data_IF_559795329230
#
_entry.id   IF_559795329230
#
_cell.length_a   1.000
_cell.length_b   1.000
_cell.length_c   1.000
_cell.angle_alpha   90.00
_cell.angle_beta   90.00
_cell.angle_gamma   90.00
#
_symmetry.space_group_name_H-M   'P 1'
#
loop_
_entity.id
_entity.type
_entity.pdbx_description
1 polymer ?
#
# COMPACT_ATOMS: atom_id res chain seq x y z
N UNK A 1 29.09 -32.16 -36.32
CA UNK A 1 28.22 -33.06 -34.57
C UNK A 1 28.97 -32.67 -33.17
N UNK A 2 28.03 -31.16 -33.01
CA UNK A 2 28.57 -30.60 -31.39
C UNK A 2 27.91 -30.66 -30.51
N UNK A 3 27.81 -31.41 -29.75
CA UNK A 3 27.07 -32.36 -28.90
C UNK A 3 27.19 -31.08 -27.59
N UNK A 4 25.91 -30.56 -27.46
CA UNK A 4 25.06 -29.71 -26.39
C UNK A 4 25.26 -30.15 -24.85
N UNK A 5 26.08 -29.94 -24.09
CA UNK A 5 25.87 -30.10 -22.44
C UNK A 5 24.85 -29.46 -21.70
N UNK A 6 24.15 -30.73 -20.99
CA UNK A 6 23.20 -30.46 -20.12
C UNK A 6 23.78 -29.91 -18.80
N UNK A 7 22.82 -28.97 -18.01
CA UNK A 7 23.21 -28.18 -16.74
C UNK A 7 22.32 -28.08 -16.07
N UNK A 8 22.27 -29.79 -15.57
CA UNK A 8 21.11 -29.66 -14.41
C UNK A 8 21.81 -30.41 -13.37
N UNK A 9 21.91 -29.75 -12.06
CA UNK A 9 21.53 -30.96 -10.25
C UNK A 9 23.10 -31.00 -10.13
N UNK A 10 23.92 -29.77 -9.52
CA UNK A 10 24.55 -30.16 -8.32
C UNK A 10 24.86 -29.11 -7.43
N UNK A 11 23.74 -28.63 -6.42
CA UNK A 11 24.34 -27.90 -5.12
C UNK A 11 23.51 -28.11 -4.20
N UNK A 12 23.12 -29.05 -3.43
CA UNK A 12 23.15 -29.16 -2.02
C UNK A 12 24.30 -30.33 -1.32
N UNK A 13 25.00 -29.89 -0.75
CA UNK A 13 25.93 -30.40 0.28
C UNK A 13 26.68 -29.12 0.80
N UNK A 14 26.56 -29.07 2.48
CA UNK A 14 27.18 -28.36 3.58
C UNK A 14 27.19 -27.13 3.88
N UNK A 15 26.26 -26.99 4.95
CA UNK A 15 26.88 -26.59 6.18
C UNK A 15 25.94 -26.80 7.09
N UNK A 16 26.47 -27.75 8.33
CA UNK A 16 26.44 -27.96 9.49
C UNK A 16 26.63 -26.76 10.27
N UNK A 17 25.27 -26.26 10.83
CA UNK A 17 25.74 -25.42 12.19
C UNK A 17 24.09 -25.31 13.19
N UNK A 18 24.61 -25.63 14.83
CA UNK A 18 23.73 -26.02 15.10
C UNK A 18 23.11 -24.68 15.55
N UNK A 19 21.95 -25.06 15.45
CA UNK A 19 20.42 -24.02 16.32
C UNK A 19 20.39 -24.44 17.47
N UNK A 20 20.50 -24.11 18.09
CA UNK A 20 19.77 -24.20 19.69
C UNK A 20 18.47 -23.91 19.59
N UNK A 21 17.62 -25.14 20.39
CA UNK A 21 16.28 -25.01 20.80
C UNK A 21 15.97 -24.32 21.71
N UNK A 22 15.52 -22.90 21.50
CA UNK A 22 14.70 -22.16 22.40
C UNK A 22 13.53 -22.31 23.02
N UNK A 23 13.10 -22.92 23.52
CA UNK A 23 11.99 -23.03 23.97
C UNK A 23 11.06 -21.80 24.36
N UNK A 24 10.09 -21.30 23.44
CA UNK A 24 9.39 -20.07 24.13
C UNK A 24 8.01 -21.21 24.61
N UNK A 25 8.33 -20.83 25.82
CA UNK A 25 6.90 -20.98 26.84
C UNK A 25 5.84 -20.12 25.83
N UNK A 26 4.70 -20.98 25.44
CA UNK A 26 3.65 -20.45 24.96
C UNK A 26 2.39 -20.56 26.09
N UNK A 27 2.71 -19.14 27.17
CA UNK A 27 1.44 -19.19 28.17
C UNK A 27 -0.08 -19.21 27.22
N UNK A 28 -0.76 -20.18 27.56
CA UNK A 28 -2.01 -20.18 26.92
C UNK A 28 -2.80 -19.03 27.83
N UNK A 29 -3.08 -17.98 27.18
CA UNK A 29 -4.14 -17.12 27.64
C UNK A 29 -5.87 -17.26 27.45
N UNK A 30 -5.90 -17.35 28.37
CA UNK A 30 -7.47 -18.26 29.03
C UNK A 30 -8.28 -17.37 28.32
N UNK A 31 -9.46 -17.31 27.36
CA UNK A 31 -10.28 -16.39 26.06
C UNK A 31 -11.42 -15.93 27.18
N UNK A 32 -11.50 -15.39 28.32
CA UNK A 32 -12.17 -15.19 29.38
C UNK A 32 -12.08 -13.88 30.08
N UNK A 33 -11.12 -12.81 29.81
CA UNK A 33 -11.39 -11.60 30.42
C UNK A 33 -11.15 -10.76 29.67
N UNK A 34 -11.66 -9.05 30.24
CA UNK A 34 -11.22 -8.35 29.70
C UNK A 34 -11.30 -7.28 28.61
N UNK A 35 -12.80 -6.65 28.41
CA UNK A 35 -12.97 -5.37 27.62
C UNK A 35 -12.08 -4.51 28.38
N UNK A 36 -11.33 -4.17 27.52
CA UNK A 36 -10.36 -2.77 28.43
C UNK A 36 -10.01 -2.22 26.72
N UNK A 37 -10.76 -0.60 26.82
CA UNK A 37 -10.54 0.41 26.33
C UNK A 37 -9.17 0.14 26.57
N UNK A 38 -8.29 -0.01 25.11
CA UNK A 38 -6.81 0.69 25.35
C UNK A 38 -6.84 1.91 24.77
N UNK A 39 -6.62 2.82 26.14
CA UNK A 39 -6.73 4.53 25.79
C UNK A 39 -4.74 3.95 25.68
N UNK A 40 -4.33 4.71 24.24
CA UNK A 40 -3.04 4.51 24.12
C UNK A 40 -2.46 5.70 24.54
N UNK A 41 -2.10 5.95 25.98
CA UNK A 41 -1.46 6.99 26.38
C UNK A 41 0.11 6.37 26.63
N UNK A 42 0.73 6.24 25.45
CA UNK A 42 2.00 6.09 25.25
C UNK A 42 2.58 7.13 24.44
N UNK A 43 3.11 8.50 25.15
CA UNK A 43 4.09 9.24 24.44
C UNK A 43 5.54 8.21 24.31
N UNK A 44 5.26 8.04 22.77
CA UNK A 44 6.91 7.45 22.39
C UNK A 44 7.72 8.88 21.88
N UNK A 45 8.64 8.92 23.19
CA UNK A 45 9.67 10.06 22.87
C UNK A 45 10.77 9.36 22.47
N UNK A 46 10.81 9.12 21.11
CA UNK A 46 11.95 9.27 20.46
C UNK A 46 12.76 10.81 20.74
N UNK A 47 14.31 10.01 20.93
CA UNK A 47 14.96 11.04 21.07
C UNK A 47 15.66 11.32 19.91
N UNK A 48 14.60 12.47 18.70
CA UNK A 48 14.92 13.47 17.55
C UNK A 48 16.41 13.62 17.95
N UNK A 49 17.55 13.53 17.85
CA UNK A 49 18.75 14.40 17.64
C UNK A 49 18.31 15.13 16.44
N UNK A 50 18.94 15.85 16.99
CA UNK A 50 18.69 17.52 16.80
C UNK A 50 19.42 17.77 15.69
N UNK A 51 20.14 17.23 14.75
CA UNK A 51 21.46 17.60 13.68
C UNK A 51 20.45 17.58 12.42
N UNK A 52 19.47 17.82 12.10
CA UNK A 52 19.21 18.79 10.58
C UNK A 52 17.47 19.26 10.83
N UNK A 53 17.89 20.59 11.81
CA UNK A 53 16.85 21.62 11.31
C UNK A 53 17.34 22.31 10.36
N UNK A 54 17.16 21.94 9.33
CA UNK A 54 17.22 22.58 8.10
C UNK A 54 16.06 23.77 8.49
N UNK A 55 16.77 25.00 8.23
CA UNK A 55 15.84 26.35 8.55
C UNK A 55 15.03 26.54 7.73
N UNK A 56 14.17 27.08 7.41
CA UNK A 56 12.30 27.14 6.97
C UNK A 56 12.40 27.55 5.94
N UNK A 57 13.21 26.77 4.65
CA UNK A 57 12.45 27.00 3.64
C UNK A 57 11.11 26.40 3.51
N UNK A 58 10.37 27.22 2.77
CA UNK A 58 8.40 27.04 2.38
C UNK A 58 8.69 25.17 2.47
N UNK A 59 9.68 24.73 1.54
CA UNK A 59 9.44 22.84 1.30
C UNK A 59 10.77 22.52 1.90
N UNK A 60 10.56 21.40 2.61
CA UNK A 60 11.89 19.97 2.95
C UNK A 60 12.48 19.71 1.84
N UNK A 61 13.15 19.40 1.85
CA UNK A 61 14.11 18.28 0.72
C UNK A 61 13.29 16.79 0.89
N UNK A 62 12.67 16.57 1.88
CA UNK A 62 12.08 14.94 2.13
C UNK A 62 10.30 15.17 1.16
N UNK A 63 9.89 16.65 1.24
CA UNK A 63 8.46 17.18 0.44
C UNK A 63 9.08 17.18 -1.10
N UNK A 64 10.04 17.63 -1.09
CA UNK A 64 10.62 17.86 -2.94
C UNK A 64 10.76 16.48 -3.12
N UNK A 65 11.54 15.69 -2.65
CA UNK A 65 11.62 13.98 -3.42
C UNK A 65 10.28 13.76 -3.11
N UNK A 66 9.33 13.74 -2.22
CA UNK A 66 8.15 13.15 -2.40
C UNK A 66 7.36 13.74 -3.42
N UNK A 67 7.66 15.05 -3.92
CA UNK A 67 7.21 15.60 -5.10
C UNK A 67 7.18 15.21 -6.71
N UNK A 68 8.82 15.06 -6.51
CA UNK A 68 9.13 14.27 -7.64
C UNK A 68 9.12 12.70 -7.70
N UNK A 69 8.42 12.08 -6.78
CA UNK A 69 8.56 11.14 -6.67
C UNK A 69 6.55 10.59 -7.25
N UNK A 70 6.13 11.95 -7.18
CA UNK A 70 4.57 11.59 -7.41
C UNK A 70 3.91 11.33 -6.29
N UNK A 71 4.30 11.70 -4.81
CA UNK A 71 3.63 10.53 -3.72
C UNK A 71 2.89 11.83 -2.78
N UNK A 72 3.45 13.05 -3.32
CA UNK A 72 2.55 14.14 -2.84
C UNK A 72 0.90 13.80 -2.63
N UNK A 73 0.08 14.55 -1.70
CA UNK A 73 -1.35 15.09 -1.95
C UNK A 73 -1.55 15.84 -3.20
N UNK A 74 -2.78 16.11 -3.85
CA UNK A 74 -2.86 16.88 -5.03
C UNK A 74 -2.75 18.36 -4.69
N UNK A 75 -3.37 18.85 -3.86
CA UNK A 75 -3.51 19.90 -2.95
C UNK A 75 -1.79 20.69 -2.98
N UNK A 76 -1.15 19.92 -2.38
CA UNK A 76 0.50 20.09 -1.88
C UNK A 76 1.42 19.96 -3.56
N UNK A 77 1.14 19.31 -4.19
CA UNK A 77 1.82 19.25 -5.42
C UNK A 77 2.02 20.24 -6.05
N UNK A 78 0.51 20.84 -6.24
CA UNK A 78 -0.07 21.84 -7.08
C UNK A 78 0.46 23.20 -6.35
N UNK A 79 0.95 23.30 -4.88
CA UNK A 79 1.46 24.65 -4.68
C UNK A 79 3.12 24.08 -4.35
N UNK A 80 3.72 23.10 -4.66
CA UNK A 80 4.74 23.21 -5.26
C UNK A 80 5.22 23.38 -6.46
N UNK A 81 4.34 23.12 -7.52
CA UNK A 81 4.35 23.57 -9.04
C UNK A 81 4.17 24.74 -9.31
N UNK A 82 3.17 25.42 -8.39
CA UNK A 82 3.37 26.77 -8.59
C UNK A 82 4.54 27.50 -7.95
N UNK A 83 4.95 27.40 -6.78
CA UNK A 83 6.36 28.05 -6.27
C UNK A 83 7.35 27.87 -7.91
N UNK A 84 7.71 26.85 -8.02
CA UNK A 84 8.53 26.30 -8.99
C UNK A 84 8.42 27.38 -9.93
N UNK A 85 7.42 27.85 -10.52
CA UNK A 85 7.38 28.40 -11.74
C UNK A 85 7.73 30.23 -11.69
N UNK A 86 8.15 30.56 -10.36
CA UNK A 86 8.38 31.80 -9.88
C UNK A 86 9.60 31.40 -8.96
N UNK A 87 10.08 31.02 -8.94
CA UNK A 87 11.31 30.56 -7.72
C UNK A 87 12.25 29.53 -8.65
N UNK A 88 13.34 30.58 -8.70
CA UNK A 88 14.43 30.07 -9.91
C UNK A 88 15.32 29.41 -8.76
N UNK A 89 15.49 29.53 -7.36
CA UNK A 89 16.65 28.77 -6.37
C UNK A 89 15.52 27.51 -6.09
N UNK A 90 14.19 28.02 -5.87
CA UNK A 90 13.38 25.85 -6.17
C UNK A 90 13.93 25.18 -7.21
N UNK A 91 13.73 25.94 -8.40
CA UNK A 91 13.95 25.20 -9.43
C UNK A 91 15.45 24.25 -9.25
N UNK A 92 16.34 24.81 -9.41
CA UNK A 92 17.82 24.47 -9.27
C UNK A 92 17.87 23.60 -7.51
N UNK A 93 17.33 23.44 -6.40
CA UNK A 93 17.10 22.92 -5.49
C UNK A 93 16.49 21.30 -6.40
N UNK A 94 15.35 21.25 -6.84
CA UNK A 94 14.65 19.92 -7.72
C UNK A 94 15.53 19.61 -8.58
N UNK A 95 16.68 20.10 -9.40
CA UNK A 95 17.63 19.93 -10.29
C UNK A 95 18.35 18.69 -9.50
N UNK A 96 19.12 19.89 -8.53
CA UNK A 96 20.11 18.95 -7.60
C UNK A 96 19.87 17.98 -6.66
N UNK A 97 18.55 17.68 -6.38
CA UNK A 97 17.80 16.74 -6.02
C UNK A 97 18.24 15.15 -7.07
N UNK A 98 17.06 15.68 -8.05
CA UNK A 98 17.38 14.68 -8.86
C UNK A 98 18.06 14.42 -9.78
N UNK A 99 19.53 15.17 -9.57
CA UNK A 99 20.70 14.83 -10.44
C UNK A 99 21.31 13.68 -9.23
N UNK A 100 21.29 13.91 -7.85
CA UNK A 100 21.35 12.80 -7.12
C UNK A 100 20.67 11.47 -6.88
N UNK A 101 20.14 11.36 -7.34
CA UNK A 101 18.98 10.17 -7.80
C UNK A 101 19.65 9.55 -9.12
N UNK A 102 19.95 10.33 -10.00
CA UNK A 102 20.40 9.39 -10.95
C UNK A 102 22.16 9.37 -10.73
N UNK A 103 22.67 9.65 -10.06
CA UNK A 103 24.02 9.63 -9.62
C UNK A 103 24.35 8.32 -8.91
N UNK A 104 22.72 7.79 -8.37
CA UNK A 104 22.39 6.50 -7.23
C UNK A 104 22.57 6.88 -5.98
N UNK A 105 22.81 8.15 -5.39
CA UNK A 105 22.39 8.48 -4.23
C UNK A 105 21.27 8.71 -3.46
N UNK A 106 20.79 7.58 -3.33
CA UNK A 106 19.52 7.38 -2.88
C UNK A 106 19.48 7.12 -1.17
N UNK A 107 18.78 7.65 -0.87
CA UNK A 107 18.12 7.65 0.55
C UNK A 107 17.37 6.42 1.04
N UNK A 108 17.89 5.94 2.07
CA UNK A 108 16.72 4.28 2.60
C UNK A 108 15.37 5.04 2.33
N UNK A 109 14.74 6.23 2.84
CA UNK A 109 13.61 6.42 2.55
C UNK A 109 13.02 7.06 1.29
N UNK A 110 13.79 7.43 0.44
CA UNK A 110 13.55 7.39 -1.09
C UNK A 110 13.54 5.59 -1.62
N UNK A 111 14.44 4.87 -1.32
CA UNK A 111 14.20 3.57 -2.06
C UNK A 111 12.83 3.02 -1.38
N UNK A 112 12.89 2.59 -0.26
CA UNK A 112 11.39 2.53 0.45
C UNK A 112 10.03 2.85 -0.10
N UNK A 113 10.07 4.14 -0.41
CA UNK A 113 8.51 4.78 -0.94
C UNK A 113 8.61 4.21 -2.70
N UNK A 114 10.04 4.37 -3.07
CA UNK A 114 9.64 3.65 -4.44
C UNK A 114 9.64 2.25 -4.74
N UNK A 115 10.13 1.32 -4.28
CA UNK A 115 9.82 0.34 -4.17
C UNK A 115 8.51 -0.83 -3.08
N UNK A 116 8.19 0.48 -2.65
CA UNK A 116 6.61 0.22 -1.94
C UNK A 116 6.68 -0.92 -0.39
N UNK A 117 7.95 -1.04 -0.05
CA UNK A 117 8.23 -2.14 0.40
C UNK A 117 7.56 -2.38 1.91
N UNK A 118 6.20 -1.43 2.63
CA UNK A 118 5.26 -1.21 2.93
C UNK A 118 3.92 -1.28 2.51
N UNK A 119 3.93 -1.36 1.84
CA UNK A 119 2.77 -1.28 0.84
C UNK A 119 1.80 -2.92 0.82
N UNK A 120 0.30 -2.71 1.10
CA UNK A 120 -0.21 -4.23 1.07
C UNK A 120 -0.40 -4.44 -0.50
N UNK A 121 -0.53 -5.42 -0.97
CA UNK A 121 -0.43 -6.54 -2.12
C UNK A 121 -1.78 -6.12 -2.60
N UNK A 122 -1.74 -6.00 -3.85
CA UNK A 122 -3.63 -5.69 -4.75
C UNK A 122 -4.20 -6.53 -3.57
N UNK A 123 -4.14 -8.19 -3.88
CA UNK A 123 -4.88 -9.24 -3.64
C UNK A 123 -5.46 -8.92 -2.10
N UNK A 124 -4.86 -8.34 -1.24
CA UNK A 124 -4.91 -8.13 -0.10
C UNK A 124 -5.64 -6.72 0.22
N UNK A 125 -5.44 -5.53 -0.51
CA UNK A 125 -6.82 -5.09 -0.58
C UNK A 125 -7.97 -5.33 -1.18
N UNK A 126 -7.75 -6.12 -2.26
CA UNK A 126 -9.38 -6.65 -2.80
C UNK A 126 -9.87 -7.70 -1.49
N UNK A 127 -9.40 -8.36 -1.09
CA UNK A 127 -9.51 -9.10 0.38
C UNK A 127 -10.00 -7.59 1.46
N UNK A 128 -9.51 -6.81 1.74
CA UNK A 128 -10.14 -5.63 2.55
C UNK A 128 -11.19 -5.18 2.18
N UNK A 129 -11.22 -5.08 0.78
CA UNK A 129 -12.64 -4.39 0.05
C UNK A 129 -13.67 -4.71 0.23
N UNK A 130 -13.43 -6.63 0.33
CA UNK A 130 -14.30 -7.64 0.75
C UNK A 130 -14.33 -7.85 2.09
N UNK A 131 -14.16 -7.35 2.68
CA UNK A 131 -14.34 -7.54 4.19
C UNK A 131 -13.80 -8.87 4.87
N UNK A 132 -12.62 -9.69 4.19
CA UNK A 132 -12.25 -10.74 3.76
C UNK A 132 -10.91 -10.91 4.82
N UNK A 133 -10.69 -9.93 5.25
CA UNK A 133 -9.31 -9.97 5.80
C UNK A 133 -9.53 -10.30 7.48
N UNK A 134 -8.56 -10.86 8.26
CA UNK A 134 -8.40 -10.94 9.82
C UNK A 134 -8.25 -9.35 10.25
N UNK A 135 -8.35 -9.18 11.63
CA UNK A 135 -8.24 -7.78 12.03
C UNK A 135 -6.85 -7.03 12.09
N UNK A 136 -6.17 -8.18 11.94
CA UNK A 136 -4.92 -7.78 12.23
C UNK A 136 -4.13 -7.15 11.10
N UNK A 137 -4.40 -7.69 10.02
CA UNK A 137 -4.44 -7.25 8.46
C UNK A 137 -5.43 -5.84 8.25
N UNK A 138 -6.13 -5.95 8.78
CA UNK A 138 -7.84 -5.03 8.29
C UNK A 138 -7.16 -3.68 8.88
N UNK A 139 -6.65 -3.96 10.10
CA UNK A 139 -6.10 -2.18 10.93
C UNK A 139 -4.54 -1.72 9.80
N UNK A 140 -3.96 -2.73 9.95
CA UNK A 140 -2.68 -2.08 8.62
C UNK A 140 -3.16 -2.11 7.47
N UNK A 141 -3.88 -2.44 7.11
CA UNK A 141 -4.24 -2.07 5.65
C UNK A 141 -5.03 -0.36 5.92
N UNK A 142 -6.28 -0.40 7.26
CA UNK A 142 -6.06 0.95 6.91
C UNK A 142 -5.58 2.08 7.61
N UNK A 143 -4.57 1.50 8.40
CA UNK A 143 -3.58 2.58 9.23
C UNK A 143 -2.60 3.22 7.52
N UNK A 144 -2.48 2.29 6.26
CA UNK A 144 -1.47 2.37 5.29
C UNK A 144 -2.69 3.75 4.15
N UNK A 145 -3.55 2.89 4.40
CA UNK A 145 -4.59 4.45 3.98
C UNK A 145 -4.91 5.73 4.29
N UNK A 146 -5.10 5.92 5.70
CA UNK A 146 -5.50 6.93 6.71
C UNK A 146 -3.95 7.37 7.30
N UNK A 147 -3.20 7.27 7.62
CA UNK A 147 -2.24 7.45 8.56
C UNK A 147 -1.13 8.07 7.57
N UNK A 148 -0.59 7.18 7.07
CA UNK A 148 0.35 7.15 6.10
C UNK A 148 0.10 7.56 4.37
N UNK A 149 -1.37 7.48 4.16
CA UNK A 149 -2.21 8.02 3.35
C UNK A 149 -1.27 7.92 2.08
N UNK A 150 -0.57 6.46 1.28
CA UNK A 150 -0.22 6.27 0.37
C UNK A 150 -0.98 6.51 -0.83
N UNK A 151 -0.90 7.49 -1.94
CA UNK A 151 -1.49 7.33 -2.67
C UNK A 151 -1.44 6.35 -3.76
N UNK A 152 -0.86 5.32 -3.72
CA UNK A 152 -1.10 4.38 -5.04
C UNK A 152 -1.47 3.31 -4.00
N UNK A 153 -1.90 3.25 -2.77
CA UNK A 153 -2.83 2.57 -2.17
C UNK A 153 -4.36 3.11 -2.49
N UNK A 154 -4.13 4.36 -2.27
CA UNK A 154 -5.67 5.20 -1.93
C UNK A 154 -6.10 4.53 -3.33
N UNK A 155 -5.54 4.59 -4.79
CA UNK A 155 -5.76 4.44 -5.89
C UNK A 155 -6.43 3.42 -6.46
N UNK A 156 -5.58 2.77 -5.90
CA UNK A 156 -5.68 0.55 -5.48
C UNK A 156 -7.38 0.58 -4.66
N UNK A 157 -7.50 0.94 -4.00
CA UNK A 157 -8.44 1.31 -3.05
C UNK A 157 -9.59 1.49 -3.92
N UNK A 158 -9.67 2.87 -4.12
CA UNK A 158 -10.67 3.31 -5.25
C UNK A 158 -11.39 2.83 -6.11
N UNK A 159 -10.29 1.98 -7.14
CA UNK A 159 -10.55 1.54 -8.00
C UNK A 159 -11.10 -0.18 -7.82
N UNK A 160 -10.84 -0.43 -7.25
CA UNK A 160 -11.09 -1.88 -6.40
C UNK A 160 -12.78 -1.88 -5.79
N UNK A 161 -13.58 -0.90 -5.11
CA UNK A 161 -14.75 -0.39 -4.65
C UNK A 161 -15.55 -0.09 -5.74
N UNK A 162 -15.00 0.43 -7.01
CA UNK A 162 -15.48 0.80 -8.02
C UNK A 162 -16.23 -0.27 -8.69
N UNK A 163 -15.15 -0.99 -8.63
CA UNK A 163 -14.89 -2.50 -9.47
C UNK A 163 -16.20 -2.94 -8.63
N UNK A 164 -16.06 -3.40 -7.45
CA UNK A 164 -16.82 -4.42 -6.80
C UNK A 164 -18.39 -3.71 -6.81
N UNK A 165 -18.37 -2.13 -6.82
CA UNK A 165 -20.31 -1.44 -6.61
C UNK A 165 -20.80 -1.42 -8.10
N UNK A 166 -19.50 -1.90 -9.81
CA UNK A 166 -20.35 -2.18 -10.94
C UNK A 166 -20.74 -3.46 -10.78
N UNK A 167 -19.77 -4.58 -10.23
CA UNK A 167 -20.37 -6.15 -9.91
C UNK A 167 -21.64 -5.91 -9.49
N UNK A 168 -21.91 -5.44 -8.45
CA UNK A 168 -23.48 -5.78 -7.22
C UNK A 168 -24.33 -4.79 -8.76
N UNK A 169 -24.39 -4.23 -8.94
CA UNK A 169 -25.68 -3.40 -10.08
C UNK A 169 -25.83 -4.32 -11.57
N UNK A 170 -24.95 -4.41 -11.94
CA UNK A 170 -25.06 -6.04 -12.86
C UNK A 170 -25.69 -7.17 -12.39
N UNK A 171 -24.70 -7.82 -11.40
CA UNK A 171 -26.19 -8.60 -10.89
C UNK A 171 -27.33 -8.20 -10.17
N UNK A 172 -27.72 -7.32 -10.23
CA UNK A 172 -29.01 -6.64 -9.70
C UNK A 172 -29.63 -6.85 -11.08
N UNK A 173 -29.47 -5.87 -12.35
CA UNK A 173 -30.00 -5.89 -13.51
C UNK A 173 -30.24 -7.18 -13.91
N UNK A 174 -29.27 -8.38 -13.95
CA UNK A 174 -29.43 -9.56 -14.61
C UNK A 174 -30.64 -9.99 -13.80
N UNK A 175 -30.60 -10.03 -12.08
CA UNK A 175 -31.78 -10.54 -11.30
C UNK A 175 -33.30 -10.01 -12.04
N UNK A 176 -33.16 -8.65 -12.39
CA UNK A 176 -34.36 -7.81 -13.35
C UNK A 176 -34.78 -8.26 -14.14
N UNK A 177 -33.97 -8.46 -14.95
CA UNK A 177 -34.12 -9.00 -16.43
C UNK A 177 -35.19 -10.44 -16.02
N UNK A 178 -34.57 -11.41 -15.04
CA UNK A 178 -35.16 -12.52 -15.02
C UNK A 178 -36.30 -12.93 -14.73
N UNK A 179 -36.62 -12.02 -13.29
CA UNK A 179 -37.85 -11.78 -12.80
C UNK A 179 -38.97 -11.05 -13.95
N UNK A 180 -38.63 -10.28 -14.97
CA UNK A 180 -39.71 -9.50 -15.55
C UNK A 180 -40.05 -10.73 -16.57
N UNK A 181 -38.70 -11.31 -17.25
CA UNK A 181 -38.61 -12.53 -18.15
C UNK A 181 -39.75 -13.59 -17.26
N UNK A 182 -39.69 -14.19 -16.39
CA UNK A 182 -40.57 -15.21 -15.45
C UNK A 182 -41.67 -14.45 -15.55
N UNK A 183 -42.11 -13.66 -14.54
CA UNK A 183 -43.67 -12.96 -15.55
C UNK A 183 -43.92 -12.78 -16.39
N UNK A 184 -43.35 -12.25 -17.57
CA UNK A 184 -43.60 -12.61 -19.06
C UNK A 184 -44.07 -13.59 -19.94
N UNK A 185 -43.46 -14.68 -19.45
CA UNK A 185 -43.99 -15.95 -19.76
C UNK A 185 -45.15 -16.71 -19.59
N UNK A 186 -45.40 -16.18 -18.26
CA UNK A 186 -46.65 -16.61 -17.61
C UNK A 186 -48.07 -16.47 -18.82
N UNK A 187 -47.50 -15.60 -19.24
CA UNK A 187 -48.91 -15.17 -19.83
C UNK A 187 -49.39 -15.55 -21.42
N UNK A 188 -48.26 -16.30 -21.68
CA UNK A 188 -48.59 -16.97 -23.10
C UNK A 188 -48.92 -18.19 -23.19
N UNK A 189 -49.89 -18.42 -23.21
CA UNK A 189 -51.23 -19.66 -22.95
C UNK A 189 -50.99 -20.31 -24.58
N UNK A 190 -50.41 -21.04 -25.12
CA UNK A 190 -50.82 -21.43 -26.39
C UNK A 190 -52.21 -21.94 -26.25
N UNK A 191 -52.72 -21.26 -27.52
CA UNK A 191 -54.37 -22.00 -28.00
C UNK A 191 -53.51 -22.63 -29.11
N UNK A 192 -54.44 -23.92 -28.79
CA UNK A 192 -54.93 -25.14 -29.65
C UNK A 192 -56.25 -24.58 -30.61
#
# INVERSE_FOLDING_TARGET
MGGRGSWSDDFTERRSARVSKRRYHTETFDSADRRRSISFSRTFEFPLSADSASSPDRFSDAELVAFLDEQLEPSRSSEIEQAVREDEKLRQRLIQLRGQDVAGLHTIGAIWRRQRLSCPDRSTLQAYVANQLDHEMADYVLFHLTEIGCRVCRANFDDLNQQLARGRSAEEAATRRRRLFQTSAGHLRRHD
#
